data_IF_136562215364
#
_entry.id   IF_136562215364
#
_cell.length_a   1.000
_cell.length_b   1.000
_cell.length_c   1.000
_cell.angle_alpha   90.00
_cell.angle_beta   90.00
_cell.angle_gamma   90.00
#
_symmetry.space_group_name_H-M   'P 1'
#
loop_
_entity.id
_entity.type
_entity.pdbx_description
1 polymer ?
#
# COMPACT_ATOMS: atom_id res chain seq x y z
N UNK A 1 3.24 11.20 -18.33
CA UNK A 1 2.31 10.49 -17.35
C UNK A 1 1.62 9.70 -17.70
N UNK A 2 1.12 8.19 -17.50
CA UNK A 2 0.50 6.88 -17.97
C UNK A 2 -0.76 7.27 -16.98
N UNK A 3 -1.91 7.43 -17.64
CA UNK A 3 -3.27 7.72 -17.10
C UNK A 3 -3.81 6.22 -16.84
N UNK A 4 -4.47 6.02 -15.65
CA UNK A 4 -5.11 4.51 -15.21
C UNK A 4 -6.09 4.74 -15.47
N UNK A 5 -6.81 6.07 -14.13
CA UNK A 5 -8.08 5.58 -14.25
C UNK A 5 -9.01 7.42 -13.64
N UNK A 6 -9.76 7.87 -13.87
CA UNK A 6 -10.54 9.27 -13.67
C UNK A 6 -12.07 8.84 -13.19
N UNK A 7 -12.20 9.48 -12.39
CA UNK A 7 -13.51 9.70 -11.79
C UNK A 7 -14.20 10.50 -10.76
N UNK A 8 -15.17 10.92 -10.79
CA UNK A 8 -15.47 12.19 -9.81
C UNK A 8 -14.46 13.77 -10.05
N UNK A 9 -14.10 13.70 -8.69
CA UNK A 9 -13.48 14.96 -8.58
C UNK A 9 -11.58 14.33 -8.45
N UNK A 10 -11.61 13.25 -9.63
CA UNK A 10 -10.18 12.56 -8.84
C UNK A 10 -9.62 12.36 -10.00
N UNK A 11 -8.06 12.09 -10.35
CA UNK A 11 -7.46 11.13 -11.83
C UNK A 11 -6.19 10.39 -11.00
N UNK A 12 -6.09 9.23 -11.50
CA UNK A 12 -5.12 8.61 -10.88
C UNK A 12 -3.87 8.21 -12.10
N UNK A 13 -2.74 8.40 -12.23
CA UNK A 13 -1.67 7.93 -13.17
C UNK A 13 -0.88 7.55 -12.62
N UNK A 14 0.26 6.99 -13.12
CA UNK A 14 1.76 6.89 -13.12
C UNK A 14 2.71 7.38 -13.84
N UNK A 15 3.67 8.14 -12.71
CA UNK A 15 4.66 9.05 -13.19
C UNK A 15 5.70 8.64 -13.64
N UNK A 16 6.44 8.26 -14.85
CA UNK A 16 7.79 8.08 -14.75
C UNK A 16 8.97 9.06 -14.42
N UNK A 17 9.77 8.70 -13.91
CA UNK A 17 11.00 9.24 -13.60
C UNK A 17 12.38 8.74 -12.71
N UNK A 18 13.32 8.90 -12.42
CA UNK A 18 14.57 8.67 -12.12
C UNK A 18 14.64 8.52 -10.34
N UNK A 19 15.61 8.01 -9.83
CA UNK A 19 15.93 7.77 -8.47
C UNK A 19 17.34 7.63 -8.43
N UNK A 20 18.34 8.52 -7.77
CA UNK A 20 19.40 8.16 -7.88
C UNK A 20 20.02 7.77 -6.10
N UNK A 21 21.04 6.97 -5.86
CA UNK A 21 21.96 6.52 -4.56
C UNK A 21 23.46 6.08 -5.59
N UNK A 22 24.50 6.57 -4.37
CA UNK A 22 25.39 6.29 -4.74
C UNK A 22 26.37 6.14 -5.98
N UNK A 23 26.12 7.59 -7.03
CA UNK A 23 26.45 7.39 -8.16
C UNK A 23 25.31 6.43 -9.00
N UNK A 24 24.41 5.62 -8.82
CA UNK A 24 23.50 4.93 -9.63
C UNK A 24 22.27 5.61 -9.79
N UNK A 25 22.18 5.81 -10.83
CA UNK A 25 20.64 6.18 -11.78
C UNK A 25 19.55 5.35 -12.16
N UNK A 26 18.68 4.85 -11.58
CA UNK A 26 17.58 3.85 -11.82
C UNK A 26 16.47 4.58 -12.42
N UNK A 27 15.71 3.70 -13.38
CA UNK A 27 14.39 4.57 -14.18
C UNK A 27 13.56 3.65 -12.80
N UNK A 28 12.17 4.65 -12.50
CA UNK A 28 11.15 4.47 -11.41
C UNK A 28 10.16 4.56 -11.74
N UNK A 29 8.98 4.07 -11.30
CA UNK A 29 7.59 5.28 -11.29
C UNK A 29 6.62 5.32 -9.96
N UNK A 30 6.46 6.22 -10.12
CA UNK A 30 5.64 6.68 -8.86
C UNK A 30 3.92 6.78 -9.48
N UNK A 31 3.17 5.90 -8.44
CA UNK A 31 1.56 5.64 -8.42
C UNK A 31 1.12 7.08 -7.99
N UNK A 32 -0.01 8.26 -8.40
CA UNK A 32 -0.29 8.78 -7.93
C UNK A 32 -1.86 9.11 -8.26
N UNK A 33 -3.09 9.27 -7.13
CA UNK A 33 -3.76 10.01 -7.56
C UNK A 33 -4.31 11.38 -6.90
N UNK A 34 -4.19 12.52 -7.69
CA UNK A 34 -4.78 13.70 -7.39
C UNK A 34 -6.27 13.64 -7.76
N UNK A 35 -6.50 14.49 -6.06
CA UNK A 35 -7.70 15.22 -5.98
C UNK A 35 -8.70 16.23 -6.41
N UNK A 36 -9.29 16.96 -7.27
CA UNK A 36 -9.41 18.45 -7.29
C UNK A 36 -9.62 19.32 -5.86
N UNK A 37 -10.06 18.59 -4.60
CA UNK A 37 -10.01 19.09 -3.17
C UNK A 37 -9.96 18.32 -2.46
N UNK A 38 -8.93 19.24 -1.39
CA UNK A 38 -8.16 18.41 -0.24
C UNK A 38 -9.18 17.27 0.14
N UNK A 39 -8.75 16.03 0.24
CA UNK A 39 -9.24 14.70 1.44
C UNK A 39 -8.59 14.43 2.28
N UNK A 40 -9.69 14.33 3.39
CA UNK A 40 -9.16 13.21 4.26
C UNK A 40 -8.74 11.82 4.04
N UNK A 41 -7.42 11.58 4.76
CA UNK A 41 -6.31 10.08 4.16
C UNK A 41 -6.35 9.87 5.72
N UNK A 42 -6.57 8.65 6.15
CA UNK A 42 -5.84 7.50 7.04
C UNK A 42 -4.95 6.68 6.60
N UNK A 43 -3.87 7.16 6.52
CA UNK A 43 -2.58 6.37 6.49
C UNK A 43 -2.18 5.22 7.40
N UNK A 44 -1.50 4.00 7.51
CA UNK A 44 -0.48 3.34 8.34
C UNK A 44 0.50 3.67 8.89
N UNK A 45 1.03 4.76 7.25
CA UNK A 45 2.29 4.81 7.99
C UNK A 45 2.61 6.85 8.90
N UNK A 46 1.71 7.21 8.10
CA UNK A 46 1.38 9.18 8.55
C UNK A 46 0.57 8.94 9.38
N UNK A 47 -0.27 8.23 9.70
CA UNK A 47 -1.64 8.87 10.10
C UNK A 47 -2.80 9.46 9.40
N UNK A 48 -3.99 10.14 10.53
CA UNK A 48 -4.93 11.05 9.95
C UNK A 48 -4.08 12.05 8.87
N UNK A 49 -4.26 12.61 7.45
CA UNK A 49 -3.93 14.05 7.36
C UNK A 49 -4.96 14.36 6.16
N UNK A 50 -4.88 15.98 6.03
CA UNK A 50 -5.57 16.20 4.70
C UNK A 50 -4.61 16.27 3.61
N UNK A 51 -4.95 15.95 2.22
CA UNK A 51 -4.28 15.17 1.10
C UNK A 51 -4.93 15.76 -0.15
N UNK A 52 -3.79 16.40 -1.12
CA UNK A 52 -4.26 16.89 -2.34
C UNK A 52 -3.94 15.57 -3.10
N UNK A 53 -3.14 14.58 -2.97
CA UNK A 53 -2.63 13.91 -3.17
C UNK A 53 -2.49 12.54 -2.28
N UNK A 54 -2.62 11.02 -2.90
CA UNK A 54 -2.41 9.96 -2.23
C UNK A 54 -1.51 9.16 -3.22
N UNK A 55 -0.22 8.18 -3.00
CA UNK A 55 0.83 7.38 -3.67
C UNK A 55 1.09 6.24 -3.19
N UNK A 56 2.08 6.03 -4.05
CA UNK A 56 3.05 4.68 -3.74
C UNK A 56 4.00 4.30 -4.90
N UNK A 57 5.73 4.59 -3.92
CA UNK A 57 6.48 4.82 -4.94
C UNK A 57 7.17 3.34 -4.99
N UNK A 58 7.73 2.84 -6.32
CA UNK A 58 8.22 1.61 -6.59
C UNK A 58 9.83 1.76 -6.30
N UNK A 59 10.78 1.04 -5.33
CA UNK A 59 11.99 1.60 -5.48
C UNK A 59 12.29 0.33 -6.01
N UNK A 60 13.48 0.75 -6.82
CA UNK A 60 14.23 -0.10 -7.87
C UNK A 60 15.03 -1.16 -7.03
N UNK A 61 14.95 -2.57 -7.43
CA UNK A 61 15.66 -3.52 -6.79
C UNK A 61 17.30 -3.45 -6.59
N UNK A 62 18.03 -2.64 -7.39
CA UNK A 62 19.10 -2.16 -6.75
C UNK A 62 19.27 -0.96 -5.34
N UNK A 63 18.24 -0.92 -5.20
CA UNK A 63 17.76 0.30 -4.21
C UNK A 63 17.46 -0.26 -2.85
N UNK A 64 17.13 -1.55 -3.27
CA UNK A 64 16.62 -1.86 -1.68
C UNK A 64 17.44 -2.07 -0.72
N UNK A 65 18.18 -2.24 -0.78
CA UNK A 65 19.28 -2.32 0.39
C UNK A 65 20.64 -1.34 0.29
N UNK A 66 20.02 -0.37 -0.45
CA UNK A 66 20.86 1.17 -0.16
C UNK A 66 20.45 2.22 0.08
N UNK A 67 19.03 2.60 0.62
CA UNK A 67 18.06 3.17 0.89
C UNK A 67 18.32 3.22 2.54
N UNK A 68 19.26 4.07 2.83
CA UNK A 68 19.75 4.40 4.12
C UNK A 68 18.83 5.37 5.05
N UNK A 69 18.85 6.57 4.11
CA UNK A 69 17.78 7.09 4.64
C UNK A 69 16.81 7.70 4.05
N UNK A 70 15.14 6.89 4.20
CA UNK A 70 13.95 7.01 3.89
C UNK A 70 13.52 8.48 3.36
N UNK A 71 13.98 9.29 4.37
CA UNK A 71 13.61 10.43 4.25
C UNK A 71 14.33 11.40 3.20
N UNK A 72 15.50 11.51 3.25
CA UNK A 72 15.93 11.78 1.81
C UNK A 72 15.24 11.32 0.73
N UNK A 73 15.71 9.96 0.74
CA UNK A 73 14.85 9.41 -0.68
C UNK A 73 13.57 9.94 -0.98
N UNK A 74 13.02 9.46 -0.04
CA UNK A 74 11.72 10.36 -0.43
C UNK A 74 11.26 11.82 -0.86
N UNK A 75 12.05 12.96 -0.31
CA UNK A 75 12.24 14.14 -0.68
C UNK A 75 12.45 14.19 -2.08
N UNK A 76 13.78 13.26 -2.41
CA UNK A 76 14.00 13.17 -4.01
C UNK A 76 12.83 13.08 -5.10
N UNK A 77 12.50 12.17 -4.32
CA UNK A 77 11.17 11.47 -5.58
C UNK A 77 10.21 12.69 -5.41
N UNK A 78 9.44 13.15 -3.88
CA UNK A 78 8.70 13.90 -4.37
C UNK A 78 9.09 15.24 -4.98
N UNK A 79 10.40 15.46 -5.16
CA UNK A 79 10.95 16.83 -6.43
C UNK A 79 10.93 16.47 -7.66
N UNK A 80 11.44 15.10 -7.68
CA UNK A 80 11.79 14.56 -8.73
C UNK A 80 9.48 14.57 -9.92
N UNK A 81 8.70 14.32 -8.66
CA UNK A 81 7.10 14.57 -9.17
C UNK A 81 6.76 15.69 -9.17
N UNK A 82 7.19 16.58 -8.69
CA UNK A 82 6.40 18.11 -8.21
C UNK A 82 5.42 18.14 -7.50
N UNK A 83 5.24 17.46 -6.15
CA UNK A 83 4.95 16.69 -5.38
C UNK A 83 5.15 17.24 -4.08
N UNK A 84 4.43 18.54 -3.11
CA UNK A 84 4.91 18.87 -1.93
C UNK A 84 5.02 17.51 -1.36
N UNK A 85 5.62 17.39 0.16
CA UNK A 85 5.48 16.51 1.04
C UNK A 85 4.22 16.86 2.41
N UNK A 86 3.49 18.35 2.47
CA UNK A 86 2.06 18.47 3.04
C UNK A 86 1.45 17.76 2.40
N UNK A 87 1.03 17.96 0.75
CA UNK A 87 0.20 17.56 0.18
C UNK A 87 -0.24 16.04 0.19
N UNK A 88 0.75 15.70 -0.12
CA UNK A 88 0.50 13.55 0.17
C UNK A 88 0.80 12.87 0.98
N UNK A 89 0.01 11.58 1.11
CA UNK A 89 0.25 10.62 1.70
C UNK A 89 1.28 9.54 0.72
N UNK A 90 2.17 9.00 0.99
CA UNK A 90 2.75 8.48 -0.05
C UNK A 90 3.92 7.23 0.55
N UNK A 91 3.11 6.15 0.11
CA UNK A 91 3.59 4.66 0.41
C UNK A 91 4.66 4.02 -0.18
N UNK A 92 5.48 3.57 -0.02
CA UNK A 92 6.57 3.03 -0.65
C UNK A 92 6.53 1.27 -0.99
N UNK A 93 7.09 0.72 -2.15
CA UNK A 93 6.86 -0.44 -2.64
C UNK A 93 8.54 -1.14 -2.88
N UNK A 94 8.54 -2.57 -2.90
CA UNK A 94 9.50 -3.25 -3.49
C UNK A 94 8.60 -3.61 -5.00
N UNK A 95 7.53 -3.68 -4.80
CA UNK A 95 7.01 -4.54 -6.71
C UNK A 95 6.68 -3.50 -7.38
N UNK A 96 7.16 -3.98 -8.55
CA UNK A 96 7.01 -3.01 -9.82
C UNK A 96 5.57 -2.56 -10.15
N UNK A 97 5.54 -1.21 -10.45
CA UNK A 97 4.12 -0.16 -10.68
C UNK A 97 3.38 -0.45 -11.79
N UNK A 98 4.31 -1.36 -12.82
CA UNK A 98 3.50 -1.91 -13.82
C UNK A 98 2.54 -3.18 -13.43
N UNK A 99 2.47 -4.00 -12.44
CA UNK A 99 1.72 -4.64 -11.53
C UNK A 99 1.17 -4.27 -10.72
N UNK A 100 0.62 -3.06 -10.79
CA UNK A 100 -0.64 -2.22 -10.09
C UNK A 100 -1.81 -2.56 -10.62
N UNK A 101 -2.49 -3.28 -9.42
CA UNK A 101 -3.99 -3.81 -9.65
C UNK A 101 -4.49 -2.80 -9.49
N UNK A 102 -6.07 -3.09 -10.36
CA UNK A 102 -6.96 -2.04 -9.53
C UNK A 102 -8.38 -2.75 -9.73
N UNK A 103 -9.19 -2.68 -8.55
CA UNK A 103 -10.44 -2.91 -8.31
C UNK A 103 -11.58 -2.06 -7.97
N UNK A 104 -12.62 -2.06 -8.53
CA UNK A 104 -13.89 -1.44 -7.92
C UNK A 104 -15.01 -2.72 -7.68
N UNK A 105 -15.68 -1.74 -6.98
CA UNK A 105 -17.11 -2.14 -6.39
C UNK A 105 -18.01 -1.02 -6.44
N UNK A 106 -19.31 -1.23 -7.33
CA UNK A 106 -20.38 -0.06 -7.09
C UNK A 106 -22.05 -0.79 -6.08
N UNK A 107 -22.15 0.13 -5.25
CA UNK A 107 -23.77 -0.35 -4.90
C UNK A 107 -24.47 0.82 -4.30
N UNK A 108 -25.70 1.36 -5.07
CA UNK A 108 -26.68 2.76 -5.08
C UNK A 108 -25.46 3.52 -5.20
N UNK A 109 -25.43 4.45 -4.46
CA UNK A 109 -24.88 5.78 -4.35
C UNK A 109 -23.23 5.73 -4.28
N UNK A 110 -23.13 4.52 -3.69
CA UNK A 110 -21.50 4.26 -3.42
C UNK A 110 -20.63 3.47 -4.10
N UNK A 111 -18.77 3.78 -3.94
CA UNK A 111 -18.43 3.18 -5.05
C UNK A 111 -17.40 2.93 -3.68
N UNK A 112 -16.08 2.27 -4.07
CA UNK A 112 -15.12 1.85 -3.75
C UNK A 112 -14.04 1.38 -4.88
N UNK A 113 -12.96 2.05 -4.68
CA UNK A 113 -12.04 1.66 -5.82
C UNK A 113 -10.61 1.32 -5.02
N UNK A 114 -9.78 0.31 -5.03
CA UNK A 114 -8.61 -0.43 -4.20
C UNK A 114 -7.51 -0.26 -5.74
N UNK A 115 -6.74 0.61 -5.41
CA UNK A 115 -5.14 0.25 -6.12
C UNK A 115 -4.54 -0.61 -5.19
N UNK A 116 -3.99 -1.65 -5.73
CA UNK A 116 -3.13 -2.42 -5.29
C UNK A 116 -1.52 -2.69 -5.77
N UNK A 117 -0.39 -2.42 -5.44
CA UNK A 117 1.05 -3.23 -5.40
C UNK A 117 1.22 -4.53 -4.28
N UNK A 118 1.62 -5.25 -5.08
CA UNK A 118 1.85 -6.95 -3.92
C UNK A 118 2.85 -7.40 -4.46
N UNK A 119 4.25 -7.76 -3.44
CA UNK A 119 4.65 -9.20 -3.68
C UNK A 119 5.19 -9.76 -2.55
N UNK A 120 4.76 -10.96 -2.37
CA UNK A 120 5.27 -12.13 -1.48
C UNK A 120 6.12 -12.72 -0.86
N UNK A 121 6.39 -13.20 -2.14
CA UNK A 121 7.72 -14.20 -2.41
C UNK A 121 9.49 -14.03 -1.93
N UNK A 122 9.31 -13.00 -1.35
CA UNK A 122 10.69 -13.12 -0.62
C UNK A 122 10.02 -12.42 0.84
N UNK A 123 9.14 -11.75 1.51
CA UNK A 123 9.32 -11.57 2.82
C UNK A 123 7.48 -12.48 3.31
N UNK A 124 6.86 -13.22 2.87
CA UNK A 124 5.75 -13.47 3.09
C UNK A 124 5.64 -14.00 4.72
N UNK A 125 5.11 -13.92 5.62
CA UNK A 125 5.09 -14.04 6.84
C UNK A 125 3.72 -14.47 7.66
N UNK A 126 3.61 -15.40 8.61
CA UNK A 126 2.29 -15.87 9.28
C UNK A 126 2.50 -15.12 10.80
N UNK A 127 1.64 -13.76 11.10
CA UNK A 127 1.72 -12.74 12.06
C UNK A 127 1.35 -13.84 13.15
N UNK A 128 2.01 -13.88 14.67
CA UNK A 128 1.35 -14.72 15.47
C UNK A 128 2.21 -15.94 15.73
N UNK A 129 2.50 -16.99 14.56
CA UNK A 129 3.45 -18.12 15.22
C UNK A 129 4.77 -17.59 14.47
N UNK A 130 5.30 -16.33 13.96
CA UNK A 130 6.59 -15.96 13.98
C UNK A 130 7.65 -15.32 14.74
N UNK A 131 8.37 -15.57 15.09
CA UNK A 131 9.66 -14.97 15.61
C UNK A 131 10.28 -13.69 14.81
N UNK A 132 9.87 -12.03 15.47
CA UNK A 132 10.51 -11.00 14.48
C UNK A 132 11.87 -10.84 14.68
N UNK A 133 12.48 -10.59 13.69
CA UNK A 133 13.70 -9.86 13.41
C UNK A 133 14.10 -8.82 13.33
N UNK A 134 13.09 -8.03 14.20
CA UNK A 134 13.19 -6.38 13.47
C UNK A 134 13.20 -5.76 14.94
N UNK A 135 13.44 -4.43 15.48
CA UNK A 135 13.10 -3.59 16.41
C UNK A 135 13.26 -2.69 16.31
N UNK A 136 12.25 -1.89 16.68
CA UNK A 136 11.88 -0.32 16.19
C UNK A 136 12.48 -0.01 17.93
N UNK A 137 13.28 1.27 17.93
CA UNK A 137 13.68 2.13 18.83
C UNK A 137 13.99 3.38 18.36
N UNK A 138 13.72 4.60 19.09
CA UNK A 138 13.71 5.72 18.89
C UNK A 138 13.43 6.70 17.39
N UNK A 139 12.09 5.64 16.89
CA UNK A 139 11.42 6.05 15.66
C UNK A 139 12.06 5.02 14.50
N UNK A 140 13.19 4.28 15.00
CA UNK A 140 14.38 3.39 13.82
C UNK A 140 14.12 2.63 13.57
N UNK A 141 13.84 1.36 12.80
CA UNK A 141 13.98 0.05 12.94
C UNK A 141 15.45 -0.18 12.36
N UNK A 142 15.69 -1.39 13.21
CA UNK A 142 16.97 -2.15 12.88
C UNK A 142 16.73 -3.91 13.16
N UNK A 143 17.50 -4.41 11.88
CA UNK A 143 17.01 -5.65 11.75
C UNK A 143 18.44 -6.03 13.72
N UNK A 144 17.89 -7.24 13.67
CA UNK A 144 18.58 -8.01 14.84
C UNK A 144 19.57 -9.31 14.46
N UNK A 145 20.59 -9.01 13.67
CA UNK A 145 21.43 -9.98 13.57
C UNK A 145 22.18 -11.35 14.36
N UNK A 146 22.79 -11.75 15.50
CA UNK A 146 23.58 -12.35 16.54
C UNK A 146 23.69 -11.56 17.66
N UNK A 147 22.56 -11.17 17.67
CA UNK A 147 22.53 -9.98 19.06
C UNK A 147 22.64 -8.40 18.74
N UNK A 148 22.89 -8.51 17.08
CA UNK A 148 23.69 -7.13 17.00
C UNK A 148 22.07 -6.68 16.13
N UNK A 149 22.15 -4.84 16.19
CA UNK A 149 21.54 -4.31 15.69
C UNK A 149 22.08 -3.66 13.47
N UNK A 150 21.66 -3.75 13.25
CA UNK A 150 22.26 -3.79 11.32
C UNK A 150 21.03 -3.09 11.08
N UNK A 151 21.45 -2.32 9.66
CA UNK A 151 20.37 -1.68 9.09
C UNK A 151 18.85 -2.39 8.46
N UNK A 152 17.66 -1.79 8.26
CA UNK A 152 16.89 -2.62 7.84
C UNK A 152 17.19 -3.07 6.34
N UNK A 153 16.44 -4.06 6.12
CA UNK A 153 15.97 -4.36 4.38
C UNK A 153 14.44 -4.56 4.37
N UNK A 154 14.42 -3.61 3.25
CA UNK A 154 12.34 -4.19 3.33
C UNK A 154 11.99 -4.18 1.54
N UNK A 155 12.32 -5.68 1.57
CA UNK A 155 11.56 -6.36 0.38
C UNK A 155 10.72 -7.09 0.02
N UNK A 156 9.87 -6.18 -1.00
CA UNK A 156 8.14 -6.59 -0.94
C UNK A 156 7.36 -6.41 -0.28
N UNK A 157 6.16 -5.89 -0.45
CA UNK A 157 5.37 -5.30 0.17
C UNK A 157 3.84 -5.36 -0.47
N UNK A 158 2.60 -5.41 0.51
CA UNK A 158 1.24 -4.92 0.49
C UNK A 158 1.35 -3.80 0.49
N UNK A 159 1.23 -3.08 -0.64
CA UNK A 159 0.43 -1.44 -0.39
C UNK A 159 -1.42 -1.81 -1.24
N UNK A 160 -1.94 -0.82 -0.22
CA UNK A 160 -3.06 -0.76 -0.30
C UNK A 160 -3.43 0.76 -0.47
N UNK A 161 -4.24 1.42 -1.41
CA UNK A 161 -5.07 2.64 -1.54
C UNK A 161 -6.46 2.45 -1.75
N UNK A 162 -6.96 3.25 -1.02
CA UNK A 162 -8.28 2.11 -0.78
C UNK A 162 -9.30 3.62 -0.91
N UNK A 163 -10.16 4.79 -1.94
CA UNK A 163 -10.70 5.69 -2.36
C UNK A 163 -12.25 5.30 -2.53
N UNK A 164 -13.07 6.05 -1.74
CA UNK A 164 -14.27 5.92 -1.79
C UNK A 164 -15.09 7.21 -2.20
N UNK A 165 -16.49 7.19 -2.55
CA UNK A 165 -17.29 8.27 -2.53
C UNK A 165 -17.58 9.01 -1.25
N UNK A 166 -17.89 7.87 -0.51
CA UNK A 166 -19.04 8.15 1.02
C UNK A 166 -17.84 8.58 2.19
N UNK A 167 -18.51 10.10 2.61
CA UNK A 167 -18.13 10.67 4.06
C UNK A 167 -18.04 9.53 4.94
N UNK A 168 -17.04 9.05 5.21
CA UNK A 168 -16.28 8.31 6.43
C UNK A 168 -15.69 9.40 7.59
N UNK A 169 -16.76 8.64 8.46
CA UNK A 169 -15.81 8.91 10.13
C UNK A 169 -14.71 8.51 9.95
N UNK A 170 -14.23 8.77 10.79
CA UNK A 170 -12.80 8.70 11.53
C UNK A 170 -12.77 6.93 12.36
N UNK A 171 -13.68 6.72 12.73
CA UNK A 171 -13.84 5.37 13.39
C UNK A 171 -14.28 4.64 11.91
N UNK A 172 -14.93 5.22 11.03
CA UNK A 172 -15.57 4.38 9.71
C UNK A 172 -14.12 3.96 9.00
N UNK A 173 -13.19 4.82 8.84
CA UNK A 173 -11.72 4.68 8.16
C UNK A 173 -10.89 3.73 8.98
N UNK A 174 -10.93 4.12 10.26
CA UNK A 174 -9.80 3.09 11.27
C UNK A 174 -10.35 1.52 10.78
N UNK A 175 -11.56 1.74 11.18
CA UNK A 175 -12.87 -0.14 10.91
C UNK A 175 -12.21 -0.25 9.64
N UNK A 176 -12.50 0.53 8.62
CA UNK A 176 -11.87 -0.17 7.38
C UNK A 176 -10.51 -1.05 7.38
N UNK A 177 -9.63 -0.54 7.91
CA UNK A 177 -8.47 -1.06 8.11
C UNK A 177 -8.67 -2.22 8.21
N UNK A 178 -9.23 -2.77 9.29
CA UNK A 178 -9.56 -4.22 9.79
C UNK A 178 -10.03 -5.08 9.02
N UNK A 179 -11.22 -4.41 8.10
CA UNK A 179 -11.72 -5.36 6.81
C UNK A 179 -10.78 -5.27 5.86
N UNK A 180 -10.25 -4.35 5.34
CA UNK A 180 -8.75 -4.28 4.19
C UNK A 180 -7.78 -5.43 4.48
N UNK A 181 -7.53 -5.50 5.98
CA UNK A 181 -6.40 -6.26 6.65
C UNK A 181 -6.97 -7.72 6.05
N UNK A 182 -8.69 -8.64 7.08
CA UNK A 182 -9.26 -9.58 6.50
C UNK A 182 -9.09 -9.85 5.21
N UNK A 183 -9.39 -8.82 4.30
CA UNK A 183 -9.36 -9.53 2.79
C UNK A 183 -8.50 -9.34 2.20
N UNK A 184 -7.12 -8.76 2.43
CA UNK A 184 -5.92 -9.38 2.39
C UNK A 184 -5.39 -10.62 2.30
N UNK A 185 -5.80 -10.95 3.84
CA UNK A 185 -5.25 -12.10 4.13
C UNK A 185 -5.91 -13.59 3.46
N UNK A 186 -7.83 -13.29 3.09
CA UNK A 186 -8.31 -14.16 2.33
C UNK A 186 -7.91 -14.30 1.40
N UNK A 187 -7.12 -13.18 0.56
CA UNK A 187 -6.65 -13.47 -0.78
C UNK A 187 -5.35 -13.97 -1.27
N UNK A 188 -4.62 -13.93 0.40
CA UNK A 188 -3.20 -14.87 0.23
C UNK A 188 -3.40 -16.53 0.76
N UNK A 189 -4.63 -16.71 1.70
CA UNK A 189 -5.00 -17.93 1.77
C UNK A 189 -5.71 -18.52 0.24
N UNK A 190 -6.71 -17.95 -0.14
CA UNK A 190 -6.84 -18.33 -2.19
C UNK A 190 -5.89 -18.86 -2.68
N UNK A 191 -4.61 -18.03 -2.76
CA UNK A 191 -3.50 -17.96 -3.10
C UNK A 191 -2.34 -19.58 -2.71
N UNK A 192 -2.61 -19.68 -1.61
CA UNK A 192 -1.83 -20.63 -1.06
C UNK A 192 -0.56 -20.46 -0.68
N UNK A 193 -0.60 -18.86 -0.47
CA UNK A 193 1.00 -18.22 -0.12
C UNK A 193 1.55 -18.54 0.70
N UNK A 194 2.45 -19.20 1.32
CA UNK A 194 3.08 -19.74 2.45
C UNK A 194 4.13 -18.50 2.80
N UNK A 195 4.69 -18.68 4.38
CA UNK A 195 5.53 -17.92 4.89
C UNK A 195 7.04 -18.07 4.54
N UNK A 196 7.68 -17.63 3.74
CA UNK A 196 8.95 -17.47 3.79
C UNK A 196 10.11 -18.48 4.64
N UNK A 197 9.50 -18.05 6.25
CA UNK A 197 10.66 -18.80 6.89
C UNK A 197 9.88 -19.85 7.36
N UNK A 198 8.78 -20.28 7.39
CA UNK A 198 8.02 -21.54 7.30
C UNK A 198 7.11 -21.80 6.72
N UNK A 199 7.45 -22.71 5.82
CA UNK A 199 6.60 -22.96 3.91
C UNK A 199 5.56 -23.93 5.04
N UNK A 200 5.53 -24.39 6.06
CA UNK A 200 4.08 -25.22 6.28
C UNK A 200 2.96 -24.28 6.66
N UNK A 201 3.22 -22.98 6.96
CA UNK A 201 2.14 -21.82 7.60
C UNK A 201 1.81 -21.05 6.51
N UNK A 202 0.40 -21.08 6.50
CA UNK A 202 -0.03 -20.06 5.28
C UNK A 202 0.23 -18.54 5.97
N UNK A 203 1.04 -17.75 5.06
CA UNK A 203 0.92 -16.28 5.72
C UNK A 203 -0.15 -14.99 5.62
N UNK A 204 0.15 -14.47 6.48
CA UNK A 204 -1.24 -13.60 6.78
C UNK A 204 -1.23 -12.37 6.32
N UNK A 205 0.11 -11.77 5.60
CA UNK A 205 0.56 -10.44 4.99
C UNK A 205 2.51 -10.83 4.55
N UNK A 206 2.89 -9.09 4.93
CA UNK A 206 4.56 -9.28 4.53
C UNK A 206 4.74 -8.68 5.48
N UNK A 207 4.43 -8.29 6.93
CA UNK A 207 4.96 -7.93 8.02
C UNK A 207 5.17 -6.02 7.51
N UNK A 208 4.96 -5.63 6.44
CA UNK A 208 5.16 -4.45 6.16
C UNK A 208 4.22 -3.86 5.36
N UNK A 209 3.13 -4.30 4.98
CA UNK A 209 1.60 -3.94 4.20
C UNK A 209 1.62 -2.89 5.23
N UNK A 210 1.01 -1.77 4.16
CA UNK A 210 0.70 -0.63 4.31
C UNK A 210 -0.68 -0.20 3.42
N UNK A 211 -1.53 0.74 4.38
CA UNK A 211 -2.84 0.93 3.88
C UNK A 211 -2.92 2.26 3.77
N UNK A 212 -3.37 3.00 2.66
CA UNK A 212 -4.25 4.35 3.10
C UNK A 212 -5.87 4.23 2.00
N UNK A 213 -7.01 4.81 3.41
CA UNK A 213 -7.72 4.98 3.44
C UNK A 213 -8.37 6.31 2.84
N UNK A 214 -8.80 6.36 1.69
CA UNK A 214 -9.40 8.11 1.60
C UNK A 214 -10.72 8.33 1.46
N UNK A 215 -11.72 9.33 2.42
CA UNK A 215 -12.97 9.22 2.27
C UNK A 215 -13.33 10.35 1.51
N UNK A 216 -14.59 10.37 0.79
CA UNK A 216 -15.05 11.18 -0.57
C UNK A 216 -15.98 12.45 0.04
N UNK A 217 -17.26 13.34 -0.24
CA UNK A 217 -17.93 14.11 0.00
C UNK A 217 -19.68 13.44 -0.06
N UNK A 218 -19.65 12.25 -0.49
CA UNK A 218 -21.12 11.89 -0.86
C UNK A 218 -21.73 11.80 0.73
N UNK A 219 -22.51 10.37 0.58
CA UNK A 219 -23.51 10.54 1.95
C UNK A 219 -22.39 9.81 3.10
N UNK A 220 -23.25 10.27 4.30
CA UNK A 220 -22.32 9.57 5.46
C UNK A 220 -22.14 8.65 5.82
N UNK A 221 -21.13 7.41 6.19
CA UNK A 221 -21.04 6.42 6.48
C UNK A 221 -20.19 6.24 8.05
N UNK A 222 -20.68 5.78 9.24
CA UNK A 222 -20.14 5.55 10.53
C UNK A 222 -19.25 4.32 10.55
N UNK A 223 -19.44 3.26 9.60
CA UNK A 223 -19.27 2.24 10.29
C UNK A 223 -19.24 1.09 8.73
N UNK A 224 -17.66 0.48 8.79
CA UNK A 224 -17.58 -0.26 7.40
C UNK A 224 -16.90 -1.87 7.61
N UNK A 225 -17.76 -2.54 8.78
CA UNK A 225 -17.36 -3.56 8.80
C UNK A 225 -18.11 -4.75 8.18
N UNK A 226 -17.50 -5.79 7.78
CA UNK A 226 -18.19 -6.89 6.70
C UNK A 226 -19.49 -7.58 7.04
N UNK A 227 -20.37 -7.01 7.85
CA UNK A 227 -22.24 -7.06 7.46
C UNK A 227 -23.10 -5.80 7.09
N UNK A 228 -21.96 -5.10 7.02
CA UNK A 228 -22.54 -3.71 5.80
C UNK A 228 -22.08 -3.76 4.43
N UNK A 229 -23.37 -3.31 3.80
CA UNK A 229 -22.09 -2.97 2.04
C UNK A 229 -21.48 -2.45 2.32
N UNK A 230 -20.97 -1.26 2.84
CA UNK A 230 -20.01 -0.61 2.61
C UNK A 230 -18.62 -1.43 2.80
N UNK A 231 -18.43 -2.46 4.01
CA UNK A 231 -17.68 -3.33 4.38
C UNK A 231 -17.72 -4.39 3.53
N UNK A 232 -18.78 -5.05 2.75
CA UNK A 232 -18.64 -6.07 1.23
C UNK A 232 -17.83 -5.22 0.71
N UNK A 233 -18.32 -3.99 -0.23
CA UNK A 233 -17.85 -3.45 -1.01
C UNK A 233 -15.95 -3.31 -1.16
N UNK A 234 -15.43 -3.07 0.12
CA UNK A 234 -14.28 -3.25 0.44
C UNK A 234 -13.40 -4.40 0.77
N UNK A 235 -13.99 -5.09 0.84
CA UNK A 235 -13.38 -6.73 1.13
C UNK A 235 -13.70 -6.84 -0.29
N UNK A 236 -13.97 -7.04 -1.13
CA UNK A 236 -14.13 -7.44 -2.48
C UNK A 236 -13.56 -6.67 -3.57
N UNK A 237 -13.48 -5.32 -3.23
CA UNK A 237 -12.37 -4.64 -4.34
C UNK A 237 -10.87 -5.09 -3.62
N UNK A 238 -10.45 -4.95 -2.69
CA UNK A 238 -9.44 -5.50 -1.90
C UNK A 238 -8.91 -6.26 -2.30
N UNK A 239 -9.58 -8.09 -2.06
CA UNK A 239 -9.02 -9.50 -2.02
C UNK A 239 -9.13 -9.19 -4.04
N UNK A 240 -9.73 -8.79 -4.80
CA UNK A 240 -9.99 -9.15 -6.18
C UNK A 240 -8.36 -8.45 -6.41
N UNK A 241 -8.13 -6.96 -6.29
CA UNK A 241 -6.60 -6.14 -6.13
C UNK A 241 -5.72 -6.94 -5.61
N UNK A 242 -5.51 -7.36 -4.43
CA UNK A 242 -4.85 -8.19 -3.86
C UNK A 242 -4.30 -9.14 -4.98
N UNK A 243 -5.24 -9.89 -5.09
CA UNK A 243 -5.42 -11.41 -6.22
C UNK A 243 -4.31 -10.88 -7.32
N UNK A 244 -4.41 -10.07 -8.15
CA UNK A 244 -4.54 -9.53 -9.50
C UNK A 244 -3.69 -9.16 -9.52
N UNK A 245 -2.68 -8.17 -8.20
CA UNK A 245 -1.26 -7.76 -8.16
C UNK A 245 -0.42 -8.87 -7.88
N UNK A 246 -0.66 -9.04 -6.70
CA UNK A 246 0.53 -10.61 -6.95
C UNK A 246 0.24 -11.98 -7.47
N UNK A 247 -0.58 -12.13 -8.93
CA UNK A 247 -0.36 -12.75 -9.65
C UNK A 247 0.72 -12.60 -11.08
N UNK A 248 0.84 -10.90 -10.92
CA UNK A 248 0.72 -10.20 -11.80
C UNK A 248 2.44 -10.04 -11.69
N UNK A 249 2.66 -10.20 -9.94
CA UNK A 249 3.82 -9.34 -9.41
C UNK A 249 5.07 -10.98 -9.20
N UNK A 250 4.64 -11.36 -8.67
CA UNK A 250 5.01 -13.25 -7.94
C UNK A 250 5.24 -14.55 -9.02
N UNK A 251 4.14 -14.03 -10.25
CA UNK A 251 3.62 -14.74 -11.43
C UNK A 251 3.51 -16.36 -11.21
N UNK A 252 2.40 -16.30 -9.87
CA UNK A 252 1.76 -17.26 -9.30
C UNK A 252 0.35 -18.02 -10.40
N UNK A 253 0.95 -18.71 -11.03
CA UNK A 253 -0.19 -19.90 -11.53
C UNK A 253 -1.33 -20.76 -11.13
N UNK A 254 -2.36 -20.08 -11.52
CA UNK A 254 -4.07 -20.89 -10.64
C UNK A 254 -4.33 -22.07 -11.48
#
# INVERSE_FOLDING_TARGET
MEKILEMDDWKAYKIPHTVEIDNTSEKTKTFVVEFENKRRALSTREGFKEVKYVGNHSIPEIFWNKVHSYKDYENQVLNKIGIKKEDIALLSTGANMDNLAVAKEEFDEFYVVAFTTAGAKYNAIRLGDEEADYIEKDFKTYKVVDGKLIPKEEIGTVNIILITNANLTDGAMARAIITITEAKTNAFQELNIRSTKHPELLATGTGTDNVIVVKGFGRGVDYTGGHTKMGEMIAKAVKKSVIEALIKQDRIMI
#
